data_IF_517381340227
#
_entry.id   IF_517381340227
#
_cell.length_a   1.000
_cell.length_b   1.000
_cell.length_c   1.000
_cell.angle_alpha   90.00
_cell.angle_beta   90.00
_cell.angle_gamma   90.00
#
_symmetry.space_group_name_H-M   'P 1'
#
loop_
_entity.id
_entity.type
_entity.pdbx_description
1 polymer ?
#
# COMPACT_ATOMS: atom_id res chain seq x y z
N UNK A 1 -5.41 -10.14 14.65
CA UNK A 1 -4.95 -10.28 13.07
C UNK A 1 -3.98 -9.07 12.30
N UNK A 2 -3.39 -9.98 11.73
CA UNK A 2 -2.20 -9.35 10.84
C UNK A 2 -2.61 -9.52 9.89
N UNK A 3 -2.46 -8.52 8.65
CA UNK A 3 -2.50 -8.42 7.36
C UNK A 3 -0.58 -8.34 6.79
N UNK A 4 0.01 -9.29 5.59
CA UNK A 4 0.77 -9.10 5.18
C UNK A 4 0.93 -9.24 3.65
N UNK A 5 2.00 -8.66 3.39
CA UNK A 5 2.39 -8.67 1.86
C UNK A 5 3.37 -8.85 1.73
N UNK A 6 3.92 -9.52 0.42
CA UNK A 6 5.57 -9.31 0.20
C UNK A 6 5.42 -8.77 -1.27
N UNK A 7 6.00 -7.67 -1.61
CA UNK A 7 6.47 -6.61 -1.97
C UNK A 7 7.50 -7.20 -3.23
N UNK A 8 7.71 -7.62 -4.71
CA UNK A 8 8.33 -7.39 -5.04
C UNK A 8 8.01 -7.12 -6.88
N UNK A 9 8.86 -5.50 -6.53
CA UNK A 9 7.98 -4.97 -7.97
C UNK A 9 6.55 -4.48 -7.99
N UNK A 10 5.96 -3.86 -6.57
CA UNK A 10 4.64 -3.87 -6.08
C UNK A 10 4.41 -2.94 -5.01
N UNK A 11 3.38 -2.42 -4.58
CA UNK A 11 2.55 -1.66 -3.40
C UNK A 11 1.78 -2.08 -2.83
N UNK A 12 1.76 -1.70 -1.75
CA UNK A 12 0.59 -2.04 -0.84
C UNK A 12 -0.09 -0.88 0.14
N UNK A 13 -1.11 -0.89 -0.41
CA UNK A 13 -2.01 0.46 0.35
C UNK A 13 -2.55 -0.19 1.61
N UNK A 14 -2.32 0.91 2.38
CA UNK A 14 -2.58 0.61 3.84
C UNK A 14 -4.10 1.60 4.25
N UNK A 15 -5.43 1.35 4.71
CA UNK A 15 -6.08 2.09 4.57
C UNK A 15 -6.37 1.41 6.24
N UNK A 16 -7.05 2.59 7.31
CA UNK A 16 -7.35 2.28 8.57
C UNK A 16 -8.37 3.81 9.02
N UNK A 17 -9.35 3.45 9.39
CA UNK A 17 -10.34 3.99 9.99
C UNK A 17 -10.31 3.81 11.52
N UNK A 18 -9.45 5.08 12.03
CA UNK A 18 -9.63 4.98 13.86
C UNK A 18 -10.29 4.95 14.26
N UNK A 19 -11.27 6.06 14.08
CA UNK A 19 -12.79 5.57 14.74
C UNK A 19 -13.73 4.02 15.20
N UNK A 20 -13.54 3.50 13.86
CA UNK A 20 -13.95 2.73 13.80
C UNK A 20 -13.22 1.36 14.37
N UNK A 21 -12.09 1.01 14.37
CA UNK A 21 -11.43 0.28 14.39
C UNK A 21 -10.83 -0.82 13.46
N UNK A 22 -11.40 -0.28 11.93
CA UNK A 22 -11.09 -1.15 10.85
C UNK A 22 -10.22 -0.56 10.07
N UNK A 23 -9.35 -1.90 8.83
CA UNK A 23 -8.61 -1.72 8.19
C UNK A 23 -8.64 -2.37 7.24
N UNK A 24 -7.77 -2.11 6.57
CA UNK A 24 -7.23 -3.48 5.02
C UNK A 24 -6.33 -3.10 4.59
N UNK A 25 -5.69 -3.61 3.81
CA UNK A 25 -4.47 -4.19 3.04
C UNK A 25 -4.66 -4.14 1.35
N UNK A 26 -4.77 -3.26 0.40
CA UNK A 26 -4.68 -3.74 -0.73
C UNK A 26 -3.37 -3.93 -1.35
N UNK A 27 -2.88 -4.95 -2.01
CA UNK A 27 -1.65 -5.67 -2.88
C UNK A 27 -1.53 -5.20 -4.16
N UNK A 28 -1.18 -4.05 -4.91
CA UNK A 28 -1.02 -4.50 -6.12
C UNK A 28 0.01 -4.30 -6.75
N UNK A 29 0.48 -4.85 -7.74
CA UNK A 29 1.65 -5.00 -8.76
C UNK A 29 1.68 -4.51 -9.55
N UNK A 30 2.92 -3.58 -9.83
CA UNK A 30 2.98 -2.61 -10.91
C UNK A 30 2.91 -3.41 -12.06
N UNK A 31 2.13 -2.53 -13.60
CA UNK A 31 1.59 -3.45 -14.53
C UNK A 31 2.82 -3.68 -15.32
N UNK A 32 3.07 -5.11 -16.05
CA UNK A 32 4.00 -5.55 -16.97
C UNK A 32 5.34 -5.73 -15.94
N UNK A 33 6.33 -6.42 -16.93
CA UNK A 33 7.55 -6.68 -15.71
C UNK A 33 8.28 -6.36 -15.40
N UNK A 34 8.35 -5.07 -15.97
CA UNK A 34 9.25 -3.94 -15.92
C UNK A 34 9.22 -2.54 -15.23
N UNK A 35 7.50 -2.71 -14.91
CA UNK A 35 6.66 -1.47 -14.06
C UNK A 35 6.99 -0.26 -14.90
N UNK A 36 7.13 -0.31 -16.10
CA UNK A 36 7.12 1.19 -17.21
C UNK A 36 5.59 1.54 -17.14
N UNK A 37 5.66 2.91 -17.03
CA UNK A 37 4.86 3.92 -17.08
C UNK A 37 4.52 3.60 -18.67
N UNK A 38 5.26 3.12 -19.98
CA UNK A 38 4.48 3.44 -21.27
C UNK A 38 3.50 1.63 -21.08
N UNK A 39 3.68 0.80 -20.40
CA UNK A 39 2.66 -0.47 -20.21
C UNK A 39 1.80 -0.27 -19.43
N UNK A 40 1.10 1.49 -19.05
CA UNK A 40 0.28 1.25 -18.21
C UNK A 40 -0.99 2.16 -19.70
N UNK A 41 -2.11 0.79 -19.50
CA UNK A 41 -3.14 1.34 -20.95
C UNK A 41 -4.22 1.93 -20.20
N UNK A 42 -5.24 2.64 -20.63
CA UNK A 42 -6.52 3.25 -20.42
C UNK A 42 -7.31 1.75 -19.71
N UNK A 43 -7.39 0.68 -19.85
CA UNK A 43 -7.83 -0.19 -19.35
C UNK A 43 -7.17 -0.24 -17.89
N UNK A 44 -6.40 -0.85 -18.18
CA UNK A 44 -5.59 -1.10 -16.88
C UNK A 44 -5.83 -0.20 -15.85
N UNK A 45 -5.59 1.44 -16.63
CA UNK A 45 -5.90 2.31 -15.33
C UNK A 45 -7.03 2.56 -14.83
N UNK A 46 -8.03 1.82 -15.88
CA UNK A 46 -9.48 1.42 -15.25
C UNK A 46 -9.94 0.52 -14.30
N UNK A 47 -9.14 -0.59 -14.32
CA UNK A 47 -9.07 -1.74 -13.50
C UNK A 47 -8.51 -1.49 -12.29
N UNK A 48 -7.29 -1.18 -12.04
CA UNK A 48 -6.52 -0.35 -10.89
C UNK A 48 -7.69 0.35 -9.89
N UNK A 49 -8.90 1.34 -11.14
CA UNK A 49 -9.37 2.08 -9.68
C UNK A 49 -10.74 2.18 -9.27
N UNK A 50 -11.42 0.95 -10.70
CA UNK A 50 -12.05 -0.04 -9.81
C UNK A 50 -11.85 -1.07 -8.82
N UNK A 51 -10.93 -1.58 -8.88
CA UNK A 51 -10.27 -2.09 -7.31
C UNK A 51 -9.80 -1.30 -6.32
N UNK A 52 -9.44 -0.07 -6.50
CA UNK A 52 -9.27 0.52 -5.44
C UNK A 52 -10.70 1.32 -4.80
N UNK A 53 -11.49 1.26 -5.85
CA UNK A 53 -13.07 1.55 -5.12
C UNK A 53 -13.58 0.98 -4.09
N UNK A 54 -13.55 -0.52 -4.58
CA UNK A 54 -13.91 -1.23 -3.75
C UNK A 54 -13.59 -1.25 -2.37
N UNK A 55 -11.92 -1.54 -2.84
CA UNK A 55 -11.51 -1.24 -1.48
C UNK A 55 -11.62 -0.19 -0.29
N UNK A 56 -11.65 0.82 -1.05
CA UNK A 56 -12.02 1.77 0.02
C UNK A 56 -13.15 2.03 -0.01
N UNK A 57 -14.62 1.35 -0.18
CA UNK A 57 -15.95 1.12 -0.03
C UNK A 57 -15.76 -0.16 1.19
N UNK A 58 -14.74 -1.03 1.39
CA UNK A 58 -14.77 -1.79 2.47
C UNK A 58 -14.19 -1.46 3.48
N UNK A 59 -13.69 -0.57 3.38
CA UNK A 59 -12.65 -0.35 4.59
C UNK A 59 -13.30 1.25 5.83
N UNK A 60 -14.00 2.29 4.22
CA UNK A 60 -14.56 3.69 4.33
C UNK A 60 -16.41 3.12 4.79
N UNK A 61 -16.36 3.76 5.63
CA UNK A 61 -18.01 3.26 6.03
C UNK A 61 -18.66 4.70 5.74
N UNK A 62 -20.19 4.91 5.88
CA UNK A 62 -20.66 5.56 5.80
C UNK A 62 -20.62 6.90 6.92
N UNK A 63 -20.61 6.53 7.93
CA UNK A 63 -20.26 7.15 9.00
C UNK A 63 -18.84 7.39 9.40
N UNK A 64 -17.86 7.38 8.69
CA UNK A 64 -16.54 7.22 8.78
C UNK A 64 -16.02 9.04 8.38
N UNK A 65 -15.35 9.24 9.55
CA UNK A 65 -15.29 11.00 9.03
C UNK A 65 -13.80 11.01 8.15
N UNK A 66 -13.52 11.89 6.99
CA UNK A 66 -12.56 11.53 6.60
C UNK A 66 -10.89 11.96 7.10
N UNK A 67 -11.27 12.80 7.93
CA UNK A 67 -9.81 13.34 8.67
C UNK A 67 -9.55 12.30 9.93
N UNK A 68 -10.48 11.32 9.96
CA UNK A 68 -10.01 9.99 10.80
C UNK A 68 -9.71 8.74 10.37
N UNK A 69 -9.56 8.86 8.58
CA UNK A 69 -8.58 7.95 7.81
C UNK A 69 -8.05 7.91 7.32
N UNK A 70 -6.30 7.15 7.79
CA UNK A 70 -5.50 7.12 7.37
C UNK A 70 -5.01 6.24 5.89
N UNK A 71 -4.62 6.72 4.83
CA UNK A 71 -3.39 5.99 4.36
C UNK A 71 -2.50 6.00 4.51
N UNK A 72 -1.73 5.04 3.87
CA UNK A 72 0.41 4.78 3.63
C UNK A 72 0.14 3.92 2.22
N UNK A 73 1.01 4.57 1.51
CA UNK A 73 1.02 3.77 0.58
C UNK A 73 2.67 3.46 0.61
N UNK A 74 2.75 1.71 0.55
CA UNK A 74 4.39 1.79 0.78
C UNK A 74 4.75 0.76 -0.60
N UNK A 75 6.03 0.97 -1.25
CA UNK A 75 6.06 0.94 -2.58
C UNK A 75 7.53 0.31 -2.35
N UNK A 76 7.46 -0.60 -3.54
CA UNK A 76 9.13 -1.82 -3.75
C UNK A 76 8.95 -1.31 -4.87
N UNK A 77 10.25 -0.63 -5.58
CA UNK A 77 10.78 -0.44 -6.83
C UNK A 77 12.25 -1.51 -6.76
N UNK A 78 12.19 -1.80 -8.26
CA UNK A 78 13.07 -2.34 -8.66
C UNK A 78 14.86 -1.28 -8.76
N UNK A 79 15.77 -1.18 -8.50
CA UNK A 79 16.91 -0.71 -8.54
C UNK A 79 16.58 0.10 -9.95
N UNK A 80 16.80 1.22 -9.92
CA UNK A 80 16.41 2.27 -11.79
C UNK A 80 17.13 1.61 -12.84
N UNK A 81 16.92 1.21 -13.31
CA UNK A 81 17.55 1.15 -15.06
C UNK A 81 17.36 2.18 -16.11
N UNK A 82 17.82 1.74 -17.50
CA UNK A 82 17.79 3.21 -18.28
C UNK A 82 16.60 3.81 -18.45
N UNK A 83 15.69 2.70 -17.89
CA UNK A 83 13.86 3.37 -18.52
C UNK A 83 13.52 4.09 -17.24
N UNK A 84 14.00 4.82 -16.03
CA UNK A 84 13.13 5.27 -15.16
C UNK A 84 12.26 4.78 -14.34
N UNK A 85 11.77 5.61 -13.60
CA UNK A 85 11.25 5.30 -12.41
C UNK A 85 9.62 4.57 -12.75
N UNK A 86 9.88 3.14 -12.85
CA UNK A 86 8.53 2.35 -13.09
C UNK A 86 7.28 2.80 -12.45
N UNK A 87 7.23 2.80 -11.38
CA UNK A 87 6.31 2.73 -10.19
C UNK A 87 5.47 4.07 -9.42
N UNK A 88 5.67 5.24 -10.27
CA UNK A 88 5.88 6.40 -10.24
C UNK A 88 4.45 6.79 -10.43
N UNK A 89 3.83 6.14 -12.32
CA UNK A 89 2.63 6.29 -11.96
C UNK A 89 1.20 5.86 -11.54
N UNK A 90 1.87 4.69 -11.07
CA UNK A 90 0.68 3.93 -10.33
C UNK A 90 0.66 4.97 -8.80
N UNK A 91 1.66 4.77 -7.93
CA UNK A 91 1.94 5.39 -6.74
C UNK A 91 1.09 6.84 -6.74
N UNK A 92 1.13 7.96 -8.07
CA UNK A 92 0.62 8.60 -8.53
C UNK A 92 -0.97 9.10 -8.25
N UNK A 93 -1.33 7.58 -9.47
CA UNK A 93 -2.72 7.69 -9.49
C UNK A 93 -3.55 7.47 -8.03
N UNK A 94 -2.88 6.61 -7.82
CA UNK A 94 -3.63 5.91 -6.00
C UNK A 94 -3.56 7.42 -5.05
N UNK A 95 -2.64 7.74 -5.39
CA UNK A 95 -2.37 9.64 -4.16
C UNK A 95 -3.07 10.56 -4.63
N UNK A 96 -3.68 10.30 -6.41
CA UNK A 96 -4.85 11.39 -6.70
C UNK A 96 -5.94 10.95 -6.30
N UNK A 97 -6.00 9.84 -6.05
CA UNK A 97 -7.35 9.42 -5.87
C UNK A 97 -7.70 9.44 -4.36
N UNK A 98 -6.87 9.27 -3.69
CA UNK A 98 -7.42 9.33 -2.35
C UNK A 98 -7.09 10.96 -1.59
N UNK A 99 -6.15 11.96 -2.35
CA UNK A 99 -6.68 13.13 -2.40
C UNK A 99 -8.18 14.09 -2.84
N UNK A 100 -8.27 13.67 -4.04
CA UNK A 100 -9.51 13.84 -4.04
C UNK A 100 -11.13 13.45 -3.21
N UNK A 101 -10.44 12.26 -2.74
CA UNK A 101 -11.54 11.61 -1.55
C UNK A 101 -11.25 12.56 -0.01
N UNK A 102 -10.11 13.34 -0.16
CA UNK A 102 -10.25 14.32 0.95
C UNK A 102 -9.31 13.28 2.31
N UNK A 103 -8.41 12.01 1.96
CA UNK A 103 -7.97 10.92 2.21
C UNK A 103 -6.61 11.79 2.68
N UNK A 104 -5.95 11.83 4.06
CA UNK A 104 -4.43 12.05 4.22
C UNK A 104 -3.40 11.04 3.61
N UNK A 105 -2.60 10.99 3.00
CA UNK A 105 -2.15 9.45 2.39
C UNK A 105 -0.55 10.06 2.61
N UNK A 106 0.41 9.01 3.56
CA UNK A 106 1.79 8.83 3.29
C UNK A 106 2.53 7.97 2.30
N UNK A 107 3.30 8.53 1.86
CA UNK A 107 4.09 7.29 0.87
C UNK A 107 5.71 7.14 1.07
N UNK A 108 5.59 5.87 0.79
CA UNK A 108 7.35 5.77 0.97
C UNK A 108 7.49 4.86 -0.12
N UNK A 109 8.56 4.61 -0.83
CA UNK A 109 9.04 4.18 -2.10
C UNK A 109 10.48 3.42 -1.52
N UNK A 110 10.78 2.04 -1.47
CA UNK A 110 12.05 1.49 -1.56
C UNK A 110 12.62 1.14 -3.22
N UNK A 111 13.43 1.09 -2.84
CA UNK A 111 14.46 0.57 -4.26
C UNK A 111 15.28 -0.75 -3.44
N UNK A 112 14.92 -1.70 -3.53
CA UNK A 112 15.66 -3.14 -3.50
C UNK A 112 15.59 -4.33 -4.08
N UNK A 113 16.63 -5.09 -4.08
CA UNK A 113 16.38 -6.06 -4.86
C UNK A 113 15.52 -7.40 -4.52
N UNK A 114 15.86 -7.12 -2.84
CA UNK A 114 15.17 -8.14 -2.27
C UNK A 114 13.41 -7.96 -1.96
N UNK A 115 12.60 -8.95 -1.67
CA UNK A 115 11.54 -8.89 -1.60
C UNK A 115 11.37 -8.03 0.03
N UNK A 116 10.04 -7.36 -0.30
CA UNK A 116 9.89 -6.52 1.40
C UNK A 116 9.01 -6.91 1.62
N UNK A 117 8.77 -7.48 2.80
CA UNK A 117 7.37 -7.98 3.79
C UNK A 117 6.44 -6.82 4.07
N UNK A 118 5.84 -6.48 3.86
CA UNK A 118 5.09 -5.05 4.70
C UNK A 118 3.77 -5.42 5.64
N UNK A 119 3.95 -5.31 7.07
CA UNK A 119 2.62 -5.94 8.06
C UNK A 119 1.75 -4.65 8.32
N UNK A 120 0.61 -5.21 8.49
CA UNK A 120 -0.50 -4.48 8.64
C UNK A 120 -1.40 -4.65 9.84
N UNK A 121 -1.55 -4.11 11.03
CA UNK A 121 -2.66 -4.25 11.90
C UNK A 121 -3.58 -3.20 11.78
N UNK A 122 -4.72 -4.56 11.35
CA UNK A 122 -5.82 -3.29 10.49
C UNK A 122 -6.57 -2.79 12.22
N UNK A 123 -6.72 -2.80 13.10
CA UNK A 123 -7.36 -2.76 14.53
C UNK A 123 -6.54 -1.25 14.82
N UNK A 124 -5.02 -1.29 14.76
CA UNK A 124 -4.49 -0.31 15.60
C UNK A 124 -4.20 0.60 14.49
N UNK A 125 -3.85 0.10 13.24
CA UNK A 125 -3.22 1.14 12.27
C UNK A 125 -1.87 0.78 11.56
N UNK A 126 -1.20 0.02 12.46
CA UNK A 126 0.28 -0.25 12.65
C UNK A 126 0.90 -0.67 11.44
N UNK A 127 2.19 -0.18 10.67
CA UNK A 127 2.38 -0.90 9.40
C UNK A 127 3.67 -0.98 9.82
N UNK A 128 4.49 -1.80 9.55
CA UNK A 128 5.83 -2.02 10.02
C UNK A 128 6.51 -2.84 8.25
N UNK A 129 8.00 -2.62 8.75
CA UNK A 129 8.50 -3.58 7.02
C UNK A 129 9.48 -4.86 7.97
N UNK A 130 9.92 -5.68 6.85
CA UNK A 130 10.21 -6.60 7.57
C UNK A 130 11.06 -7.12 6.58
N UNK A 131 12.27 -7.21 6.26
CA UNK A 131 13.50 -7.90 5.83
C UNK A 131 13.47 -8.93 6.23
N UNK A 132 14.23 -10.30 5.37
CA UNK A 132 14.90 -11.34 6.13
C UNK A 132 15.51 -11.77 7.57
N UNK A 133 15.98 -10.17 7.51
CA UNK A 133 16.55 -9.96 9.23
C UNK A 133 15.52 -9.68 10.21
N UNK A 134 14.50 -8.79 9.93
CA UNK A 134 13.63 -7.86 10.44
C UNK A 134 12.05 -9.39 10.67
N UNK A 135 12.00 -9.91 9.98
CA UNK A 135 11.23 -11.02 10.69
C UNK A 135 11.21 -11.51 11.58
N UNK A 136 12.47 -11.52 12.50
CA UNK A 136 12.62 -12.04 14.24
C UNK A 136 12.33 -10.83 15.09
N UNK A 137 12.47 -9.40 14.55
CA UNK A 137 12.37 -8.56 14.97
C UNK A 137 10.64 -8.30 15.73
N UNK A 138 10.37 -8.20 14.19
CA UNK A 138 8.62 -8.20 13.90
C UNK A 138 7.68 -9.08 15.21
N UNK A 139 8.69 -10.32 15.28
CA UNK A 139 7.85 -11.73 16.01
C UNK A 139 8.06 -11.10 17.46
N UNK A 140 9.84 -10.52 17.48
CA UNK A 140 9.86 -9.91 19.15
C UNK A 140 8.58 -9.08 19.48
N UNK A 141 8.57 -8.15 18.78
CA UNK A 141 7.56 -6.54 18.83
C UNK A 141 5.94 -7.53 19.01
N UNK A 142 5.70 -8.79 18.43
CA UNK A 142 4.38 -8.94 18.19
C UNK A 142 4.45 -9.39 19.87
N UNK A 143 5.49 -10.40 20.02
CA UNK A 143 4.85 -11.19 21.61
C UNK A 143 5.15 -9.87 22.78
N UNK A 144 6.03 -8.78 22.63
CA UNK A 144 6.13 -7.67 23.33
C UNK A 144 4.77 -6.92 23.29
N UNK A 145 3.98 -7.34 22.36
CA UNK A 145 2.36 -6.45 22.68
C UNK A 145 1.53 -7.53 22.93
N UNK A 146 1.59 -8.19 23.24
CA UNK A 146 0.89 -9.76 23.26
C UNK A 146 0.61 -9.70 25.23
#
# INVERSE_FOLDING_TARGET
>A
MLLIADLHGALALCLHDEARGVGGLLHLKFIGDTGRPSDVTDNTLSSVLTVLDRFKRGVVGSSSKRDEIQARILAHALPPTDDGEPSASLVDLIQADLADGKINCGTQTMRRTEVLRVCFQPFQGRVWIAGPDSLRAVAKHRRSIA
#
